data_IF_934979541149
#
_entry.id   IF_934979541149
#
_cell.length_a   1.000
_cell.length_b   1.000
_cell.length_c   1.000
_cell.angle_alpha   90.00
_cell.angle_beta   90.00
_cell.angle_gamma   90.00
#
_symmetry.space_group_name_H-M   'P 1'
#
loop_
_entity.id
_entity.type
_entity.pdbx_description
1 polymer ?
#
# COMPACT_ATOMS: atom_id res chain seq x y z
N UNK A 1 -16.21 2.74 16.59
CA UNK A 1 -14.79 2.03 16.98
C UNK A 1 -13.92 2.93 16.18
N UNK A 2 -12.85 3.63 16.22
CA UNK A 2 -12.37 4.69 16.14
C UNK A 2 -11.04 4.06 14.95
N UNK A 3 -10.62 2.81 14.73
CA UNK A 3 -10.11 2.08 13.38
C UNK A 3 -11.55 1.03 12.64
N UNK A 4 -11.17 2.13 11.13
CA UNK A 4 -12.37 1.30 10.32
C UNK A 4 -11.73 -0.07 9.79
N UNK A 5 -10.48 -0.92 9.77
CA UNK A 5 -9.48 -1.26 9.48
C UNK A 5 -8.38 -1.89 9.53
N UNK A 6 -7.68 -3.23 9.69
CA UNK A 6 -6.10 -3.15 9.79
C UNK A 6 -5.36 -4.42 9.09
N UNK A 7 -4.38 -3.76 8.52
CA UNK A 7 -3.83 -4.98 7.12
C UNK A 7 -2.39 -5.10 7.47
N UNK A 8 -1.97 -6.36 7.32
CA UNK A 8 -0.58 -6.79 7.16
C UNK A 8 -0.16 -7.24 6.23
N UNK A 9 0.36 -6.52 5.19
CA UNK A 9 1.29 -6.57 4.16
C UNK A 9 2.68 -7.15 4.22
N UNK A 10 3.27 -8.59 3.73
CA UNK A 10 4.68 -9.09 4.38
C UNK A 10 5.14 -9.39 2.74
N UNK A 11 6.76 -9.67 2.95
CA UNK A 11 7.48 -9.33 2.46
C UNK A 11 7.38 -11.33 1.85
N UNK A 12 7.86 -11.35 0.67
CA UNK A 12 8.29 -13.25 0.29
C UNK A 12 8.40 -14.37 1.37
N UNK A 13 9.81 -13.49 2.51
CA UNK A 13 10.68 -14.00 3.33
C UNK A 13 10.14 -13.77 5.17
N UNK A 14 8.56 -12.98 4.91
CA UNK A 14 8.23 -12.55 6.13
C UNK A 14 9.05 -11.82 7.33
N UNK A 15 10.28 -11.32 6.46
CA UNK A 15 11.40 -10.54 7.40
C UNK A 15 10.91 -9.20 7.81
N UNK A 16 10.01 -8.29 7.13
CA UNK A 16 9.24 -7.51 6.69
C UNK A 16 7.96 -7.24 6.44
N UNK A 17 6.97 -6.70 7.18
CA UNK A 17 5.88 -6.55 7.10
C UNK A 17 5.40 -4.87 7.40
N UNK A 18 4.45 -4.18 6.25
CA UNK A 18 3.95 -3.01 6.56
C UNK A 18 2.27 -3.15 7.02
N UNK A 19 2.47 -2.27 8.24
CA UNK A 19 0.98 -2.75 8.88
C UNK A 19 0.21 -1.48 8.21
N UNK A 20 -0.79 -1.38 8.08
CA UNK A 20 -1.94 -0.07 7.22
C UNK A 20 -3.10 -0.02 8.14
N UNK A 21 -3.30 0.93 8.79
CA UNK A 21 -4.32 1.39 9.94
C UNK A 21 -5.17 2.00 9.15
N UNK A 22 -6.29 1.84 8.89
CA UNK A 22 -7.54 3.04 8.33
C UNK A 22 -8.00 3.26 9.50
N UNK A 23 -7.63 4.87 9.97
CA UNK A 23 -8.83 5.32 11.17
C UNK A 23 -9.62 6.66 10.94
N UNK A 24 -10.95 6.14 11.26
CA UNK A 24 -11.76 7.43 11.64
C UNK A 24 -11.55 8.31 12.39
N UNK A 25 -10.61 8.82 13.12
CA UNK A 25 -9.90 9.56 14.25
C UNK A 25 -8.54 9.75 13.63
N UNK A 26 -8.19 10.77 13.08
CA UNK A 26 -7.48 11.49 12.53
C UNK A 26 -6.71 11.94 13.84
N UNK A 27 -6.79 12.91 14.59
CA UNK A 27 -6.17 13.05 15.61
C UNK A 27 -5.37 11.74 16.28
N UNK A 28 -6.09 10.78 16.67
CA UNK A 28 -5.78 10.24 17.36
C UNK A 28 -4.74 8.76 16.56
N UNK A 29 -4.82 9.15 15.12
CA UNK A 29 -4.35 8.45 14.09
C UNK A 29 -2.49 8.83 14.27
N UNK A 30 -2.63 10.34 14.26
CA UNK A 30 -1.36 11.22 14.31
C UNK A 30 -1.03 10.93 15.79
N UNK A 31 -1.71 10.83 16.74
CA UNK A 31 -0.76 10.75 17.66
C UNK A 31 -0.43 9.18 18.25
N UNK A 32 -1.18 7.98 17.27
CA UNK A 32 -0.24 6.98 17.63
C UNK A 32 0.79 6.69 16.98
N UNK A 33 0.79 7.49 15.26
CA UNK A 33 1.65 7.48 14.45
C UNK A 33 2.82 8.33 14.96
N UNK A 34 2.92 9.35 16.30
CA UNK A 34 3.99 10.09 16.34
C UNK A 34 4.73 9.10 18.04
N UNK A 35 3.99 8.64 18.73
CA UNK A 35 4.72 7.29 19.50
C UNK A 35 5.16 5.84 18.75
N UNK A 36 4.59 5.56 17.83
CA UNK A 36 4.51 4.25 17.80
C UNK A 36 5.76 4.39 16.51
N UNK A 37 5.97 5.31 16.18
CA UNK A 37 7.21 5.44 15.06
C UNK A 37 8.18 5.20 15.46
N UNK A 38 8.51 5.46 17.21
CA UNK A 38 9.42 5.11 18.37
C UNK A 38 9.93 3.89 18.26
N UNK A 39 9.07 3.02 18.09
CA UNK A 39 9.16 1.73 19.05
C UNK A 39 10.34 0.86 17.59
N UNK A 40 11.38 -0.03 18.43
CA UNK A 40 12.24 -0.42 17.86
C UNK A 40 12.14 -1.52 16.43
N UNK A 41 11.18 -1.86 15.98
CA UNK A 41 10.88 -2.53 14.82
C UNK A 41 10.53 -1.39 13.84
N UNK A 42 9.93 -0.61 14.10
CA UNK A 42 9.87 0.44 12.99
C UNK A 42 11.15 1.26 12.33
N UNK A 43 11.08 0.82 11.04
CA UNK A 43 12.02 1.56 10.70
C UNK A 43 11.33 2.71 9.55
N UNK A 44 10.12 2.78 9.19
CA UNK A 44 9.53 4.20 8.43
C UNK A 44 8.05 3.65 9.03
N UNK A 45 7.56 4.77 9.21
CA UNK A 45 6.10 5.47 9.54
C UNK A 45 5.56 6.61 8.99
N UNK A 46 4.40 6.41 8.61
CA UNK A 46 3.68 7.96 7.60
C UNK A 46 1.99 8.18 7.66
N UNK A 47 1.86 8.86 7.59
CA UNK A 47 0.23 9.17 7.28
C UNK A 47 -0.10 9.52 5.79
N UNK A 48 -0.62 8.64 5.16
CA UNK A 48 -0.99 8.70 3.74
C UNK A 48 -2.49 8.67 3.73
N UNK A 49 -3.25 9.87 3.15
CA UNK A 49 -4.59 9.73 3.53
C UNK A 49 -5.26 10.04 4.99
N UNK A 50 -6.02 9.15 5.01
CA UNK A 50 -7.09 8.52 5.93
C UNK A 50 -6.22 7.11 6.79
N UNK A 51 -5.39 6.75 6.39
CA UNK A 51 -4.22 5.67 6.58
C UNK A 51 -3.36 6.03 7.48
N UNK A 52 -2.58 5.11 8.15
CA UNK A 52 -0.83 5.37 9.18
C UNK A 52 -0.40 4.17 8.33
N UNK A 53 0.75 4.25 7.95
CA UNK A 53 1.39 3.06 7.55
C UNK A 53 2.66 3.06 8.29
N UNK A 54 2.80 1.65 8.99
CA UNK A 54 4.33 1.35 9.77
C UNK A 54 4.86 0.45 8.84
N UNK A 55 5.82 0.75 7.78
CA UNK A 55 7.00 -0.34 7.25
C UNK A 55 7.93 -0.93 8.50
N UNK A 56 8.28 -2.47 8.54
CA UNK A 56 8.93 -2.40 10.43
C UNK A 56 9.31 -4.14 9.86
N UNK A 57 10.49 -4.09 10.82
CA UNK A 57 10.81 -5.72 10.41
C UNK A 57 9.72 -6.55 11.84
N UNK A 58 9.61 -7.92 10.99
CA UNK A 58 8.60 -8.72 12.14
C UNK A 58 9.69 -9.27 13.13
N UNK A 59 9.09 -9.85 14.02
CA UNK A 59 9.38 -10.38 14.97
C UNK A 59 8.88 -9.63 16.59
N UNK A 60 9.70 -9.83 17.25
CA UNK A 60 9.33 -9.12 18.92
C UNK A 60 10.81 -7.89 19.42
N UNK A 61 10.03 -6.91 19.93
CA UNK A 61 11.29 -5.95 20.74
C UNK A 61 10.32 -5.59 21.81
N UNK A 62 11.34 -5.62 22.74
CA UNK A 62 10.90 -4.94 23.88
C UNK A 62 10.32 -3.37 23.97
N UNK A 63 9.40 -2.88 24.54
CA UNK A 63 9.27 -1.59 24.26
C UNK A 63 9.84 -0.89 26.03
N UNK A 64 10.20 0.04 25.69
CA UNK A 64 10.48 0.96 27.05
C UNK A 64 9.02 2.33 26.96
N UNK A 65 8.17 1.97 27.05
CA UNK A 65 7.22 2.71 26.96
C UNK A 65 7.28 4.21 28.34
N UNK A 66 7.26 5.05 27.83
CA UNK A 66 7.55 6.35 28.64
C UNK A 66 6.41 7.41 28.35
N UNK A 67 5.72 8.13 29.54
CA UNK A 67 4.59 8.27 29.33
C UNK A 67 5.25 10.10 28.80
N UNK A 68 4.25 10.32 27.97
CA UNK A 68 4.26 12.00 26.79
C UNK A 68 5.83 11.76 25.61
N UNK A 69 6.54 10.74 26.17
CA UNK A 69 7.85 10.53 24.96
C UNK A 69 7.71 9.11 24.22
N UNK A 70 7.62 8.17 24.61
CA UNK A 70 7.19 6.62 23.74
C UNK A 70 5.99 6.14 24.81
N UNK A 71 4.55 6.54 25.11
CA UNK A 71 3.62 6.42 25.51
C UNK A 71 3.06 4.98 24.80
N UNK A 72 3.12 4.81 23.81
CA UNK A 72 2.60 3.72 23.18
C UNK A 72 3.36 2.96 21.77
N UNK A 73 2.93 1.94 21.54
CA UNK A 73 4.01 1.10 20.15
C UNK A 73 3.47 -0.30 20.04
N UNK A 74 4.38 -0.32 18.48
CA UNK A 74 4.00 -2.21 18.51
C UNK A 74 5.34 -3.20 18.81
N UNK A 75 4.97 -3.75 20.32
CA UNK A 75 5.55 -4.92 20.56
C UNK A 75 6.17 -6.24 20.01
N UNK A 76 5.20 -6.83 19.20
CA UNK A 76 5.50 -7.55 18.20
C UNK A 76 4.79 -8.07 16.73
N UNK A 77 5.33 -8.13 15.73
CA UNK A 77 4.36 -8.66 14.64
C UNK A 77 5.29 -9.77 14.50
N UNK A 78 4.70 -11.36 14.40
CA UNK A 78 5.00 -12.22 13.94
C UNK A 78 3.76 -13.07 13.21
N UNK A 79 4.60 -13.23 12.20
CA UNK A 79 3.74 -14.04 11.46
C UNK A 79 3.93 -15.56 11.45
N UNK A 80 2.75 -16.42 11.25
CA UNK A 80 2.32 -17.56 11.60
C UNK A 80 1.64 -18.02 10.27
N UNK A 81 2.21 -18.69 9.10
CA UNK A 81 1.50 -19.44 8.41
C UNK A 81 0.84 -18.19 7.26
N UNK A 82 -0.64 -18.82 7.38
CA UNK A 82 -1.36 -17.53 6.89
C UNK A 82 -2.27 -16.63 7.78
N UNK A 83 -1.59 -16.12 9.03
CA UNK A 83 -2.19 -14.84 9.88
C UNK A 83 -0.77 -14.47 10.30
N UNK A 84 -0.69 -13.02 10.85
CA UNK A 84 -0.31 -12.20 11.66
C UNK A 84 -0.82 -11.88 12.72
N UNK A 85 0.06 -12.06 13.48
CA UNK A 85 -0.11 -11.53 15.45
C UNK A 85 0.85 -9.99 15.04
N UNK A 86 -0.11 -9.44 15.95
CA UNK A 86 -0.07 -8.03 15.95
C UNK A 86 -0.53 -7.30 17.64
N UNK A 87 0.98 -7.32 18.20
CA UNK A 87 0.62 -6.80 19.78
C UNK A 87 1.17 -5.19 19.69
N UNK A 88 0.56 -4.71 20.06
CA UNK A 88 0.50 -3.30 20.46
C UNK A 88 0.38 -3.58 22.40
N UNK A 89 1.12 -2.25 22.68
CA UNK A 89 1.25 -2.32 24.05
C UNK A 89 1.26 -0.70 24.30
N UNK A 90 0.67 0.40 25.16
CA UNK A 90 0.48 1.38 25.43
C UNK A 90 -0.70 1.84 27.21
N UNK A 91 0.09 3.25 27.18
CA UNK A 91 0.25 3.58 28.81
C UNK A 91 -1.17 4.51 28.84
N UNK A 92 -1.88 4.38 29.92
CA UNK A 92 -3.28 4.85 30.13
C UNK A 92 -4.07 5.03 28.88
N UNK A 93 -4.32 6.31 28.32
CA UNK A 93 -5.58 6.00 27.27
C UNK A 93 -4.59 5.47 25.86
N UNK A 94 -3.62 5.20 25.97
CA UNK A 94 -2.27 4.72 24.76
C UNK A 94 -2.80 3.32 24.53
N UNK A 95 -2.93 2.91 26.28
CA UNK A 95 -3.45 1.59 26.25
C UNK A 95 -4.44 1.30 26.09
N UNK A 96 -5.89 2.15 25.92
CA UNK A 96 -7.47 1.74 25.40
C UNK A 96 -6.86 2.15 23.77
N UNK A 97 -5.96 2.55 23.26
CA UNK A 97 -6.06 2.59 21.84
C UNK A 97 -5.32 1.03 21.17
N UNK A 98 -4.21 0.70 22.33
CA UNK A 98 -3.71 -0.67 22.16
C UNK A 98 -4.52 -1.84 22.17
N UNK A 99 -5.69 -1.72 23.02
CA UNK A 99 -6.59 -2.41 23.08
C UNK A 99 -7.50 -2.54 22.21
N UNK A 100 -9.06 -2.00 22.44
CA UNK A 100 -10.33 -1.53 22.36
C UNK A 100 -10.29 -1.56 20.74
N UNK A 101 -9.66 -0.29 20.49
CA UNK A 101 -9.58 0.52 19.68
C UNK A 101 -9.34 -0.39 18.69
N UNK A 102 -8.86 -1.21 18.67
CA UNK A 102 -8.05 -1.96 17.50
C UNK A 102 -9.07 -3.33 17.65
N UNK A 103 -9.11 -4.19 18.23
CA UNK A 103 -9.95 -5.20 18.22
C UNK A 103 -11.23 -5.90 17.65
N UNK A 104 -11.50 -4.86 17.18
CA UNK A 104 -13.19 -5.14 16.40
C UNK A 104 -12.74 -3.76 14.72
N UNK A 105 -11.39 -3.80 14.18
CA UNK A 105 -11.47 -3.26 13.31
C UNK A 105 -11.53 -4.08 12.03
N UNK A 106 -12.01 -3.80 10.75
CA UNK A 106 -12.32 -4.61 9.59
C UNK A 106 -10.71 -5.57 9.18
N UNK A 107 -10.57 -6.86 8.60
CA UNK A 107 -8.89 -7.22 8.52
C UNK A 107 -8.94 -8.59 10.14
N UNK A 108 -9.60 -8.39 11.33
CA UNK A 108 -8.92 -8.87 12.28
C UNK A 108 -10.21 -9.70 12.13
N UNK A 109 -9.45 -11.28 12.40
CA UNK A 109 -9.58 -12.58 12.66
C UNK A 109 -10.13 -12.75 13.73
N UNK A 110 -9.31 -12.55 14.99
CA UNK A 110 -9.33 -12.48 16.54
C UNK A 110 -8.24 -11.60 17.35
N UNK A 111 -8.26 -11.56 18.66
CA UNK A 111 -7.91 -10.70 19.47
C UNK A 111 -7.78 -11.38 20.65
N UNK A 112 -6.72 -10.75 21.14
CA UNK A 112 -6.39 -10.72 22.80
C UNK A 112 -6.25 -9.53 23.41
N UNK A 113 -7.25 -8.86 24.68
CA UNK A 113 -6.88 -7.92 25.57
C UNK A 113 -6.80 -7.62 26.77
N UNK A 114 -6.27 -6.60 27.46
CA UNK A 114 -5.80 -6.61 28.99
C UNK A 114 -7.05 -5.73 28.92
N UNK A 115 -7.07 -5.46 30.45
CA UNK A 115 -7.72 -4.32 30.94
C UNK A 115 -6.79 -3.09 30.48
N UNK A 116 -7.68 -1.79 30.63
CA UNK A 116 -6.84 -0.62 29.97
C UNK A 116 -7.63 0.10 30.43
N UNK A 117 -6.76 1.51 30.52
CA UNK A 117 -7.34 2.70 31.48
C UNK A 117 -6.98 3.14 32.08
N UNK A 118 -7.20 4.26 32.91
CA UNK A 118 -6.43 4.82 33.74
C UNK A 118 -5.00 5.11 33.64
N UNK A 119 -4.16 4.80 34.90
CA UNK A 119 -2.59 4.80 34.05
C UNK A 119 -1.83 3.83 34.00
N UNK A 120 -2.97 2.61 33.71
CA UNK A 120 -2.23 1.23 33.51
C UNK A 120 -1.51 1.25 32.53
N UNK A 121 -0.42 0.18 32.09
CA UNK A 121 0.05 -0.48 30.96
C UNK A 121 -1.07 -1.31 30.76
N UNK A 122 -1.25 -1.31 29.46
CA UNK A 122 -2.38 -2.38 28.74
C UNK A 122 -2.02 -2.83 27.35
N UNK A 123 -2.07 -4.35 27.27
CA UNK A 123 -1.41 -5.00 25.89
C UNK A 123 -2.61 -5.38 24.67
N UNK A 124 -2.69 -5.15 23.77
CA UNK A 124 -3.55 -6.03 22.58
C UNK A 124 -2.96 -6.29 21.71
N UNK A 125 -3.39 -7.41 21.54
CA UNK A 125 -3.11 -8.14 20.39
C UNK A 125 -3.89 -8.95 19.71
N UNK A 126 -3.89 -8.64 18.09
CA UNK A 126 -5.22 -8.41 16.94
C UNK A 126 -4.17 -9.83 16.39
N UNK A 127 -5.16 -10.58 15.73
CA UNK A 127 -4.57 -11.38 14.92
C UNK A 127 -5.37 -11.18 13.32
N UNK A 128 -4.94 -11.12 12.13
CA UNK A 128 -5.48 -10.46 10.99
C UNK A 128 -4.38 -11.08 9.91
N UNK A 129 -5.04 -11.19 8.28
CA UNK A 129 -4.46 -12.58 7.36
C UNK A 129 -3.29 -12.06 6.96
N UNK A 130 -2.31 -13.08 6.36
CA UNK A 130 -1.00 -12.51 6.14
C UNK A 130 -1.41 -12.37 4.24
N UNK A 131 -1.06 -10.89 3.62
CA UNK A 131 -1.13 -10.23 2.60
C UNK A 131 0.02 -10.21 1.82
N UNK A 132 0.17 -10.47 0.50
CA UNK A 132 1.47 -10.10 -0.38
C UNK A 132 0.35 -9.33 -1.16
N UNK A 133 1.60 -8.46 -1.56
CA UNK A 133 1.12 -6.81 -2.22
C UNK A 133 0.87 -7.84 -3.66
N UNK A 134 0.14 -6.52 -4.25
CA UNK A 134 -0.21 -6.89 -5.57
C UNK A 134 -0.49 -5.67 -6.49
N UNK A 135 0.13 -5.37 -6.99
CA UNK A 135 0.23 -3.89 -8.09
C UNK A 135 -0.27 -3.40 -9.04
N UNK A 136 -1.48 -2.90 -9.31
CA UNK A 136 -1.97 -2.98 -10.64
C UNK A 136 -1.57 -1.47 -11.24
N UNK A 137 -0.89 -1.57 -12.61
CA UNK A 137 -0.48 -0.35 -13.30
C UNK A 137 -1.91 -0.35 -14.48
N UNK A 138 -2.44 1.25 -14.71
CA UNK A 138 -3.10 1.62 -15.61
C UNK A 138 -2.56 2.51 -16.12
N UNK A 139 -2.90 2.54 -17.40
CA UNK A 139 -2.94 3.96 -18.50
C UNK A 139 -3.16 3.88 -19.56
N UNK A 140 -3.64 5.21 -20.14
CA UNK A 140 -4.84 5.09 -21.70
C UNK A 140 -5.88 4.49 -21.86
N UNK A 141 -7.19 4.69 -20.32
CA UNK A 141 -8.04 4.23 -20.75
C UNK A 141 -9.26 5.25 -21.21
N UNK A 142 -8.85 6.89 -20.92
CA UNK A 142 -9.70 7.53 -21.66
C UNK A 142 -9.19 8.00 -23.26
N UNK A 143 -10.42 8.97 -23.58
CA UNK A 143 -9.82 9.66 -24.89
C UNK A 143 -10.31 11.20 -24.97
N UNK A 144 -9.96 12.05 -25.68
CA UNK A 144 -9.98 13.75 -25.48
C UNK A 144 -11.47 13.73 -25.15
N UNK A 145 -12.57 13.05 -25.32
CA UNK A 145 -13.95 13.52 -25.46
C UNK A 145 -14.64 12.47 -23.94
N UNK A 146 -14.11 11.23 -23.56
CA UNK A 146 -14.90 10.99 -22.68
C UNK A 146 -13.28 9.77 -22.12
N UNK A 147 -13.95 9.85 -20.49
CA UNK A 147 -13.32 8.95 -19.14
C UNK A 147 -12.23 9.83 -18.72
N UNK A 148 -11.63 9.28 -17.37
CA UNK A 148 -10.23 9.77 -17.08
C UNK A 148 -9.72 8.11 -16.20
N UNK A 149 -8.73 7.76 -16.57
CA UNK A 149 -8.07 7.09 -16.33
C UNK A 149 -8.13 6.72 -14.69
N UNK A 150 -7.87 8.13 -14.06
CA UNK A 150 -8.12 7.32 -12.22
C UNK A 150 -9.09 7.10 -11.92
N UNK A 151 -10.32 7.80 -12.38
CA UNK A 151 -11.91 7.63 -11.91
C UNK A 151 -12.16 6.41 -12.35
N UNK A 152 -12.22 5.66 -13.54
CA UNK A 152 -12.78 4.31 -14.12
C UNK A 152 -11.57 3.62 -12.91
N UNK A 153 -10.14 3.33 -13.04
CA UNK A 153 -9.26 2.44 -11.99
C UNK A 153 -10.25 2.13 -10.74
N UNK A 154 -10.00 3.67 -9.84
CA UNK A 154 -10.75 3.89 -8.47
C UNK A 154 -12.30 3.15 -8.26
N UNK A 155 -12.99 2.84 -9.44
CA UNK A 155 -14.46 2.73 -9.58
C UNK A 155 -14.44 1.20 -9.39
N UNK A 156 -13.65 0.36 -10.11
CA UNK A 156 -13.36 -0.73 -10.56
C UNK A 156 -12.37 -1.23 -9.46
N UNK A 157 -11.65 -0.67 -8.55
CA UNK A 157 -10.90 -1.16 -7.47
C UNK A 157 -11.93 -1.21 -6.21
N UNK A 158 -12.48 -0.05 -6.04
CA UNK A 158 -13.56 0.12 -5.05
C UNK A 158 -14.82 -0.73 -5.26
N UNK A 159 -15.08 -1.64 -6.18
CA UNK A 159 -16.14 -2.83 -6.40
C UNK A 159 -15.44 -4.03 -5.86
N UNK A 160 -14.49 -3.96 -6.14
CA UNK A 160 -13.57 -4.98 -6.19
C UNK A 160 -13.12 -5.44 -5.13
N UNK A 161 -12.83 -4.16 -4.08
CA UNK A 161 -12.79 -4.50 -2.61
C UNK A 161 -13.20 -5.21 -1.75
N UNK A 162 -12.53 -6.58 -0.91
CA UNK A 162 -12.93 -7.34 -0.49
C UNK A 162 -12.05 -8.17 0.61
N UNK A 163 -12.28 -9.19 1.66
CA UNK A 163 -11.36 -9.51 2.54
C UNK A 163 -10.28 -10.36 2.42
N UNK A 164 -10.46 -10.88 1.22
CA UNK A 164 -9.56 -11.47 -0.10
C UNK A 164 -8.57 -10.46 -0.24
N UNK A 165 -9.03 -9.62 -0.82
CA UNK A 165 -8.38 -8.96 -1.90
C UNK A 165 -8.54 -7.22 -1.66
N UNK A 166 -7.89 -6.78 -0.53
CA UNK A 166 -8.16 -5.62 0.28
C UNK A 166 -7.52 -4.55 -0.98
N UNK A 167 -8.57 -3.11 -1.26
CA UNK A 167 -8.05 -2.23 -1.59
C UNK A 167 -7.34 -1.14 -0.72
N UNK A 168 -6.06 -1.45 -0.72
CA UNK A 168 -5.08 -0.59 0.24
C UNK A 168 -4.75 0.62 -0.31
N UNK A 169 -4.26 1.38 -1.54
CA UNK A 169 -3.71 2.57 -2.05
C UNK A 169 -4.06 2.89 -3.23
N UNK A 170 -3.87 4.09 -3.95
CA UNK A 170 -4.35 4.55 -5.11
C UNK A 170 -3.32 5.73 -5.24
N UNK A 171 -2.50 5.68 -6.52
CA UNK A 171 -1.68 7.39 -6.36
C UNK A 171 -1.62 7.46 -7.82
N UNK A 172 -2.03 8.82 -8.59
CA UNK A 172 -1.08 9.20 -9.55
C UNK A 172 0.04 9.64 -9.86
N UNK A 173 0.25 9.26 -11.05
CA UNK A 173 2.09 9.35 -11.22
C UNK A 173 2.13 10.15 -12.21
N UNK A 174 2.75 11.19 -12.12
CA UNK A 174 2.90 12.27 -13.21
C UNK A 174 4.34 12.09 -14.05
N UNK A 175 4.21 11.78 -15.34
CA UNK A 175 5.67 10.92 -16.44
C UNK A 175 6.16 12.28 -17.36
N UNK A 176 6.43 12.21 -18.19
CA UNK A 176 6.87 13.18 -19.13
C UNK A 176 6.51 13.58 -19.88
N UNK A 177 5.82 14.55 -20.19
CA UNK A 177 5.06 15.16 -21.37
C UNK A 177 5.09 14.68 -22.48
N UNK A 178 4.32 13.93 -23.30
CA UNK A 178 4.41 13.69 -24.91
C UNK A 178 3.54 14.13 -25.73
N UNK A 179 3.59 14.54 -27.16
CA UNK A 179 2.53 14.56 -27.73
C UNK A 179 1.60 13.82 -27.83
N UNK A 180 1.76 12.57 -28.06
CA UNK A 180 0.13 11.72 -27.94
C UNK A 180 -0.20 11.27 -27.18
N UNK A 181 0.09 11.77 -25.83
CA UNK A 181 -1.14 11.67 -24.75
C UNK A 181 -1.79 12.90 -24.59
N UNK A 182 -3.03 12.58 -23.77
CA UNK A 182 -3.91 13.37 -23.29
C UNK A 182 -3.42 14.84 -22.68
N UNK A 183 -3.78 15.95 -22.25
CA UNK A 183 -3.35 17.05 -21.72
C UNK A 183 -2.31 17.04 -20.39
N UNK A 184 -2.57 15.74 -19.78
CA UNK A 184 -1.82 15.66 -18.52
C UNK A 184 -0.42 14.62 -17.89
N UNK A 185 -1.03 13.58 -19.03
CA UNK A 185 0.69 12.46 -19.24
C UNK A 185 0.44 11.80 -17.74
N UNK A 186 -0.55 11.70 -16.80
CA UNK A 186 -0.80 11.10 -15.60
C UNK A 186 -1.57 9.55 -15.89
N UNK A 187 -0.60 8.65 -15.16
CA UNK A 187 -0.89 7.16 -15.18
C UNK A 187 -1.31 7.14 -13.81
N UNK A 188 -1.61 5.87 -13.48
CA UNK A 188 -2.18 5.07 -11.98
C UNK A 188 -1.53 4.35 -11.71
N UNK A 189 -1.22 3.82 -10.65
CA UNK A 189 -0.97 2.36 -9.49
C UNK A 189 -2.47 2.37 -8.98
N UNK A 190 -2.72 0.99 -8.21
CA UNK A 190 -3.61 0.99 -7.53
C UNK A 190 -3.06 -0.80 -6.83
N UNK A 191 -2.51 -0.26 -5.50
CA UNK A 191 -2.17 -1.17 -4.41
C UNK A 191 -3.29 -2.33 -3.76
N UNK A 192 -3.10 -3.29 -3.95
CA UNK A 192 -4.03 -4.64 -3.01
C UNK A 192 -3.05 -5.36 -2.31
N UNK A 193 -3.94 -5.64 -1.48
CA UNK A 193 -3.22 -7.22 -0.29
C UNK A 193 -4.07 -7.76 -0.34
N UNK A 194 -3.29 -9.11 -1.39
CA UNK A 194 -4.44 -10.35 -1.40
C UNK A 194 -4.08 -11.28 -0.31
N UNK A 195 -4.92 -12.45 -0.12
CA UNK A 195 -4.61 -13.06 1.13
C UNK A 195 -3.64 -14.48 0.61
N UNK A 196 -4.01 -14.86 -0.93
CA UNK A 196 -3.29 -15.61 -1.36
C UNK A 196 -3.01 -15.58 -3.09
N UNK A 197 -2.68 -16.36 -3.92
CA UNK A 197 -2.85 -16.61 -5.30
C UNK A 197 -4.03 -16.27 -5.92
N UNK A 198 -5.25 -17.44 -5.22
CA UNK A 198 -6.27 -17.73 -5.86
C UNK A 198 -6.93 -16.08 -5.55
N UNK A 199 -6.90 -15.34 -4.99
CA UNK A 199 -7.80 -14.15 -4.34
C UNK A 199 -6.66 -12.92 -5.55
N UNK A 200 -5.34 -13.16 -5.88
CA UNK A 200 -5.18 -12.51 -6.86
C UNK A 200 -5.59 -12.73 -8.01
N UNK A 201 -5.74 -13.93 -8.65
CA UNK A 201 -5.69 -14.48 -9.76
C UNK A 201 -7.30 -13.81 -10.23
N UNK A 202 -8.14 -14.01 -9.03
CA UNK A 202 -9.66 -13.68 -8.94
C UNK A 202 -9.72 -12.26 -9.32
N UNK A 203 -9.05 -11.57 -8.12
CA UNK A 203 -9.07 -10.21 -9.09
C UNK A 203 -8.47 -9.35 -10.00
N UNK A 204 -7.63 -10.21 -10.45
CA UNK A 204 -6.67 -9.51 -11.83
C UNK A 204 -7.75 -10.07 -13.25
N UNK A 205 -8.43 -10.97 -13.11
CA UNK A 205 -9.34 -11.49 -14.04
C UNK A 205 -10.80 -10.73 -13.98
N UNK A 206 -11.22 -10.45 -12.79
CA UNK A 206 -12.30 -9.32 -12.80
C UNK A 206 -11.58 -7.54 -13.05
N UNK A 207 -11.00 -7.52 -12.54
CA UNK A 207 -10.15 -5.87 -13.11
C UNK A 207 -9.98 -6.28 -14.90
N UNK A 208 -9.61 -7.13 -15.18
CA UNK A 208 -9.33 -6.87 -16.85
C UNK A 208 -10.68 -6.69 -17.42
N UNK A 209 -11.52 -8.00 -16.94
CA UNK A 209 -13.01 -8.31 -17.61
C UNK A 209 -13.74 -6.21 -17.45
N UNK A 210 -13.49 -5.79 -16.25
CA UNK A 210 -14.14 -4.78 -16.08
C UNK A 210 -13.97 -3.36 -16.91
N UNK A 211 -11.82 -3.55 -17.07
CA UNK A 211 -11.45 -2.16 -17.87
C UNK A 211 -11.61 -2.45 -19.44
N UNK A 212 -11.40 -3.61 -20.11
CA UNK A 212 -12.38 -4.78 -21.12
C UNK A 212 -13.59 -3.82 -21.98
N UNK A 213 -14.11 -3.89 -20.92
CA UNK A 213 -15.83 -3.66 -20.99
C UNK A 213 -15.93 -1.86 -20.94
N UNK A 214 -15.24 -1.24 -20.48
CA UNK A 214 -15.21 0.11 -19.89
C UNK A 214 -13.86 1.47 -20.34
N UNK A 215 -13.09 0.79 -20.26
CA UNK A 215 -11.91 1.68 -21.07
C UNK A 215 -12.64 2.23 -22.46
N UNK A 216 -12.23 3.18 -22.53
CA UNK A 216 -12.53 4.21 -24.22
C UNK A 216 -11.64 4.10 -24.79
N UNK A 217 -10.86 3.40 -24.28
CA UNK A 217 -8.92 3.66 -25.67
C UNK A 217 -8.90 2.20 -25.85
N UNK A 218 -8.45 1.57 -27.02
CA UNK A 218 -7.66 0.87 -27.62
C UNK A 218 -6.02 0.66 -26.91
N UNK A 219 -5.56 2.12 -26.84
CA UNK A 219 -3.87 1.49 -26.24
C UNK A 219 -3.91 1.37 -25.06
N UNK A 220 -4.98 1.49 -24.01
CA UNK A 220 -5.20 0.84 -22.64
C UNK A 220 -3.97 -0.10 -22.14
N UNK A 221 -3.19 0.43 -21.52
CA UNK A 221 -2.12 -0.58 -21.03
C UNK A 221 -2.50 -1.36 -19.64
N UNK A 222 -2.63 -2.77 -19.60
CA UNK A 222 -2.73 -3.21 -18.17
C UNK A 222 -1.53 -3.84 -17.56
N UNK A 223 -0.90 -3.26 -16.30
CA UNK A 223 0.29 -4.86 -15.77
C UNK A 223 0.16 -4.77 -14.22
N UNK A 224 0.14 -6.03 -13.97
CA UNK A 224 0.22 -6.54 -12.84
C UNK A 224 1.88 -7.14 -11.86
N UNK A 225 1.95 -6.60 -10.95
CA UNK A 225 3.40 -6.87 -9.99
C UNK A 225 3.21 -7.57 -8.81
N UNK A 226 2.81 -8.56 -8.58
CA UNK A 226 3.22 -9.40 -6.88
C UNK A 226 4.82 -8.89 -6.52
N UNK A 227 5.05 -8.09 -6.12
CA UNK A 227 6.24 -7.67 -5.44
C UNK A 227 6.05 -6.35 -4.28
N UNK A 228 6.79 -6.78 -3.06
CA UNK A 228 6.99 -6.16 -2.07
C UNK A 228 7.18 -4.47 -2.06
N UNK A 229 8.32 -4.36 -3.21
CA UNK A 229 9.21 -2.84 -2.73
C UNK A 229 8.66 -2.19 -4.86
N UNK A 230 8.51 -3.08 -5.65
CA UNK A 230 8.50 -2.65 -6.98
C UNK A 230 9.96 -2.55 -7.31
N UNK A 231 11.36 -2.66 -6.44
CA UNK A 231 12.37 -2.11 -6.57
C UNK A 231 13.18 -2.32 -8.10
N UNK A 232 13.36 -3.26 -8.56
CA UNK A 232 13.69 -3.65 -10.30
C UNK A 232 13.10 -1.97 -10.79
N UNK A 233 11.98 -1.75 -11.43
CA UNK A 233 11.38 -0.74 -11.65
C UNK A 233 11.87 0.74 -11.58
N UNK A 234 12.48 0.55 -10.19
CA UNK A 234 12.52 2.15 -10.18
C UNK A 234 13.36 3.26 -10.81
N UNK A 235 14.87 2.22 -11.83
CA UNK A 235 15.04 3.21 -12.87
C UNK A 235 14.53 3.61 -13.96
N UNK A 236 14.10 2.40 -14.55
CA UNK A 236 12.63 2.59 -15.44
C UNK A 236 11.82 4.24 -14.94
N UNK A 237 11.07 3.54 -13.89
CA UNK A 237 10.07 4.47 -13.43
C UNK A 237 10.69 6.02 -13.59
N UNK A 238 11.97 6.52 -12.84
CA UNK A 238 12.48 7.60 -12.63
C UNK A 238 12.70 7.78 -14.27
N UNK A 239 13.23 7.27 -15.24
CA UNK A 239 13.61 7.97 -16.97
C UNK A 239 12.56 8.35 -17.21
N UNK A 240 10.82 7.70 -17.55
CA UNK A 240 9.59 7.91 -17.35
C UNK A 240 8.99 9.21 -17.49
N UNK A 241 9.52 9.15 -16.10
CA UNK A 241 9.47 10.84 -15.29
C UNK A 241 10.08 12.11 -16.10
N UNK A 242 11.17 11.94 -16.59
CA UNK A 242 12.16 12.54 -17.54
C UNK A 242 12.40 12.80 -18.77
N UNK A 243 12.44 11.84 -19.25
CA UNK A 243 12.36 11.56 -21.09
C UNK A 243 11.39 10.87 -21.61
N UNK A 244 10.93 10.56 -22.68
CA UNK A 244 10.23 9.50 -23.72
C UNK A 244 11.01 8.14 -23.76
N UNK A 245 9.95 7.28 -23.50
CA UNK A 245 10.92 5.68 -23.31
C UNK A 245 10.30 5.31 -24.71
N UNK A 246 10.49 3.49 -25.12
CA UNK A 246 9.42 3.28 -25.97
C UNK A 246 9.56 1.82 -25.98
N UNK A 247 7.99 1.81 -25.99
CA UNK A 247 7.42 0.41 -25.55
C UNK A 247 8.22 -0.45 -25.93
N UNK A 248 9.07 -1.11 -26.85
CA UNK A 248 10.28 -2.20 -26.72
C UNK A 248 10.83 -1.78 -25.40
N UNK A 249 11.09 -1.18 -24.89
CA UNK A 249 12.06 -0.84 -24.14
C UNK A 249 11.13 -1.36 -22.66
N UNK A 250 9.65 -0.67 -22.65
CA UNK A 250 9.26 -0.95 -21.46
C UNK A 250 8.96 -2.76 -21.19
N UNK A 251 8.48 -3.06 -22.69
CA UNK A 251 8.16 -4.73 -22.57
C UNK A 251 9.30 -5.27 -22.30
N UNK A 252 10.49 -5.35 -22.64
CA UNK A 252 11.86 -5.62 -21.98
C UNK A 252 11.90 -5.68 -20.52
N UNK A 253 11.72 -4.36 -20.03
CA UNK A 253 11.73 -4.37 -18.92
C UNK A 253 10.75 -4.76 -17.77
N UNK A 254 9.57 -5.02 -18.09
CA UNK A 254 8.31 -6.20 -17.70
C UNK A 254 8.77 -7.13 -17.69
N UNK A 255 9.32 -7.94 -18.70
CA UNK A 255 9.65 -9.50 -18.35
C UNK A 255 10.89 -9.05 -17.63
N UNK A 256 12.42 -8.81 -17.71
CA UNK A 256 13.06 -8.83 -16.56
C UNK A 256 12.99 -8.59 -15.48
N UNK A 257 11.94 -7.74 -14.83
CA UNK A 257 11.30 -8.10 -13.83
C UNK A 257 9.96 -8.84 -13.16
N UNK A 258 9.53 -9.61 -14.31
CA UNK A 258 8.51 -10.34 -13.66
C UNK A 258 7.29 -9.99 -13.61
N UNK A 259 7.00 -8.89 -14.53
CA UNK A 259 5.75 -7.68 -14.93
C UNK A 259 4.83 -8.94 -15.75
N UNK A 260 3.76 -9.10 -15.11
CA UNK A 260 2.53 -9.90 -15.92
C UNK A 260 1.98 -8.50 -16.70
N UNK A 261 1.92 -8.40 -18.17
CA UNK A 261 1.46 -7.52 -19.32
C UNK A 261 0.39 -8.25 -19.70
N UNK A 262 -0.90 -7.59 -19.41
CA UNK A 262 -2.31 -8.05 -19.57
C UNK A 262 -3.35 -7.74 -20.50
N UNK A 263 -2.96 -6.08 -20.76
CA UNK A 263 -3.05 -5.24 -22.02
C UNK A 263 -2.14 -4.31 -22.48
N UNK A 264 -1.40 -5.10 -23.50
CA UNK A 264 -0.18 -4.25 -24.31
C UNK A 264 -0.03 -3.08 -24.93
N UNK A 265 -1.18 -2.20 -24.67
CA UNK A 265 -1.34 -1.31 -25.86
C UNK A 265 -0.16 -0.16 -25.56
N UNK A 266 -0.15 1.30 -26.13
CA UNK A 266 0.84 2.00 -25.64
C UNK A 266 0.77 2.52 -24.25
N UNK A 267 -0.37 2.37 -23.14
CA UNK A 267 -0.10 2.65 -21.93
C UNK A 267 0.53 1.64 -21.19
N UNK A 268 0.69 0.84 -21.85
CA UNK A 268 1.64 -0.12 -21.18
C UNK A 268 3.28 0.71 -20.56
N UNK A 269 3.76 1.63 -21.22
CA UNK A 269 4.76 2.35 -20.68
C UNK A 269 4.17 3.22 -19.44
N UNK A 270 2.88 4.00 -19.15
CA UNK A 270 2.75 4.46 -18.70
C UNK A 270 2.13 3.54 -17.02
N UNK A 271 1.56 2.16 -17.27
CA UNK A 271 1.10 1.60 -16.81
C UNK A 271 2.15 0.98 -15.94
N UNK A 272 3.67 0.80 -16.61
CA UNK A 272 4.60 0.13 -16.01
C UNK A 272 5.59 0.83 -15.13
N UNK A 273 5.51 1.99 -15.80
CA UNK A 273 6.00 3.25 -14.92
C UNK A 273 5.46 3.73 -13.33
N UNK A 274 4.10 3.57 -13.40
CA UNK A 274 3.40 3.65 -12.19
C UNK A 274 4.03 2.76 -11.32
N UNK A 275 4.11 1.63 -11.55
CA UNK A 275 3.89 0.29 -10.26
C UNK A 275 4.59 1.16 -8.71
N UNK A 276 6.32 1.59 -9.10
CA UNK A 276 6.76 1.92 -8.03
C UNK A 276 6.20 2.96 -6.77
N UNK A 277 5.67 3.91 -7.42
CA UNK A 277 4.74 4.63 -6.71
C UNK A 277 3.33 4.23 -5.92
N UNK A 278 2.90 3.21 -5.69
CA UNK A 278 1.91 2.87 -4.78
C UNK A 278 2.23 3.63 -3.19
N UNK A 279 1.78 4.17 -2.83
CA UNK A 279 1.16 4.39 -1.25
C UNK A 279 2.38 5.47 -1.19
N UNK A 280 2.68 6.31 -2.46
CA UNK A 280 3.30 7.47 -2.33
C UNK A 280 2.54 9.03 -3.34
N UNK A 281 0.85 9.28 -3.15
CA UNK A 281 -0.02 9.37 -4.01
C UNK A 281 0.98 11.49 -3.67
N UNK A 282 1.56 11.44 -2.64
CA UNK A 282 1.84 13.21 -2.78
C UNK A 282 3.16 13.12 -3.21
N UNK A 283 3.72 12.56 -3.44
CA UNK A 283 5.48 12.62 -3.86
C UNK A 283 5.29 12.17 -5.82
N UNK A 284 4.50 11.64 -5.93
CA UNK A 284 4.28 10.92 -7.05
C UNK A 284 3.62 11.60 -8.50
N UNK A 285 3.03 12.73 -7.69
CA UNK A 285 2.15 13.74 -8.61
C UNK A 285 3.34 15.31 -9.11
N UNK A 286 4.42 15.08 -8.46
CA UNK A 286 5.34 16.31 -8.55
C UNK A 286 6.45 15.69 -9.29
N UNK A 287 6.40 17.01 -10.67
CA UNK A 287 7.54 16.55 -12.08
C UNK A 287 8.19 16.58 -11.46
N UNK A 288 9.34 15.40 -12.29
CA UNK A 288 11.11 15.44 -11.73
C UNK A 288 11.27 14.38 -10.54
N UNK A 289 10.59 14.17 -9.41
CA UNK A 289 10.46 13.74 -8.67
C UNK A 289 11.13 12.40 -8.79
N UNK A 290 12.39 11.95 -8.01
CA UNK A 290 13.22 10.57 -8.60
C UNK A 290 12.52 9.84 -6.78
N UNK A 291 12.47 8.42 -7.25
CA UNK A 291 11.68 7.14 -6.25
C UNK A 291 12.70 7.26 -5.63
N UNK A 292 12.99 7.35 -4.38
CA UNK A 292 14.20 7.26 -3.63
C UNK A 292 13.91 5.86 -2.76
N UNK A 293 15.12 5.04 -2.63
CA UNK A 293 14.77 3.18 -1.67
C UNK A 293 14.40 3.65 -0.67
N UNK A 294 13.73 2.79 -0.32
CA UNK A 294 13.28 2.47 1.36
C UNK A 294 14.54 2.33 1.84
N UNK A 295 14.73 3.35 3.01
CA UNK A 295 15.86 2.93 3.69
C UNK A 295 15.71 1.56 4.47
N UNK A 296 16.39 0.96 4.83
CA UNK A 296 16.74 -0.34 5.89
C UNK A 296 16.52 -0.04 6.95
N UNK A 297 17.30 1.13 7.25
CA UNK A 297 17.82 1.87 8.32
C UNK A 297 16.83 2.96 9.30
N UNK A 298 16.42 3.03 10.65
CA UNK A 298 15.20 3.55 11.28
C UNK A 298 15.90 5.52 10.81
N UNK A 299 15.33 5.57 10.51
CA UNK A 299 14.48 7.85 9.85
C UNK A 299 14.95 7.71 11.14
N UNK A 300 15.38 8.85 11.72
CA UNK A 300 14.86 9.38 13.45
C UNK A 300 14.10 10.98 12.62
#
# INVERSE_FOLDING_TARGET
MPYRGIYAVCDAKNEYAEIIEHSNCYSGAAWSLYHYAKAPLILKARSTGNMIRYFMKTGTSNLELKPSVAAAGIESVIVQGDEVEITYAGLGGGGVGATRCRALADGVLSYRISESGGERCAKGTVVVPRRDRVLIGIDDTDSKDIGATWTLTHNIAKELDCQEAVYLSHALVQLFPVPEKTQNCMSTVLEFGCVDEKAKSRLVDSFKKALEKYSASRETGLVVLSDFYAKGLYSYSNRCRTERVSKADTLRCAEENNVEVLLDGNGVIGALASLPWFGRPEESIVPGTEIKPMSMEKTN
#
